data_IF_882616054619
#
_entry.id   IF_882616054619
#
_cell.length_a   1.000
_cell.length_b   1.000
_cell.length_c   1.000
_cell.angle_alpha   90.00
_cell.angle_beta   90.00
_cell.angle_gamma   90.00
#
_symmetry.space_group_name_H-M   'P 1'
#
loop_
_entity.id
_entity.type
_entity.pdbx_description
1 polymer ?
#
# COMPACT_ATOMS: atom_id res chain seq x y z
N UNK A 1 -49.09 -29.76 15.09
CA UNK A 1 -50.18 -30.52 13.58
C UNK A 1 -48.04 -30.60 13.22
N UNK A 2 -48.48 -31.77 12.30
CA UNK A 2 -47.15 -32.14 11.86
C UNK A 2 -46.72 -32.51 11.03
N UNK A 3 -45.84 -31.43 10.25
CA UNK A 3 -45.53 -31.69 8.66
C UNK A 3 -44.56 -31.91 8.57
N UNK A 4 -43.85 -33.12 7.76
CA UNK A 4 -42.58 -33.80 7.79
C UNK A 4 -42.65 -33.38 6.13
N UNK A 5 -41.09 -33.42 5.77
CA UNK A 5 -41.21 -33.52 3.95
C UNK A 5 -39.53 -33.29 4.06
N UNK A 6 -38.92 -34.41 4.05
CA UNK A 6 -38.11 -35.15 2.84
C UNK A 6 -37.01 -34.23 1.93
N UNK A 7 -35.85 -34.45 2.17
CA UNK A 7 -34.99 -34.95 1.22
C UNK A 7 -34.61 -34.54 -0.28
N UNK A 8 -33.09 -34.11 -0.66
CA UNK A 8 -32.69 -34.70 -1.68
C UNK A 8 -30.90 -34.71 -1.16
N UNK A 9 -30.06 -35.54 -1.09
CA UNK A 9 -28.66 -35.54 -1.58
C UNK A 9 -28.52 -35.55 -2.39
N UNK A 10 -27.55 -34.87 -3.56
CA UNK A 10 -26.56 -34.92 -4.49
C UNK A 10 -25.38 -35.23 -4.43
N UNK A 11 -25.36 -36.83 -4.77
CA UNK A 11 -23.48 -37.04 -5.29
C UNK A 11 -23.67 -36.59 -6.72
N UNK A 12 -22.51 -35.96 -7.17
CA UNK A 12 -21.69 -36.17 -7.93
C UNK A 12 -20.09 -36.13 -7.96
N UNK A 13 -19.91 -37.65 -8.43
CA UNK A 13 -19.08 -38.52 -8.31
C UNK A 13 -17.95 -38.05 -9.66
N UNK A 14 -17.05 -37.43 -9.71
CA UNK A 14 -15.74 -36.98 -11.02
C UNK A 14 -14.93 -37.76 -11.40
N UNK A 15 -14.55 -38.76 -11.58
CA UNK A 15 -13.33 -39.64 -11.72
C UNK A 15 -12.58 -38.57 -13.09
N UNK A 16 -11.33 -37.88 -12.86
CA UNK A 16 -10.49 -37.88 -14.07
C UNK A 16 -9.47 -38.85 -13.70
N UNK A 17 -8.93 -39.34 -15.11
CA UNK A 17 -7.83 -40.32 -15.05
C UNK A 17 -6.56 -39.73 -15.84
N UNK A 18 -5.09 -40.00 -16.16
CA UNK A 18 -4.17 -39.79 -16.97
C UNK A 18 -2.99 -38.46 -16.85
N UNK A 19 -2.15 -38.28 -17.09
CA UNK A 19 -1.18 -39.58 -16.98
C UNK A 19 0.22 -38.53 -16.76
N UNK A 20 1.51 -39.15 -16.76
CA UNK A 20 2.67 -38.66 -16.34
C UNK A 20 3.06 -38.34 -17.64
N UNK A 21 3.72 -36.83 -17.64
CA UNK A 21 4.73 -36.62 -18.62
C UNK A 21 6.02 -36.64 -18.02
N UNK A 22 7.16 -37.35 -18.82
CA UNK A 22 8.18 -37.12 -18.61
C UNK A 22 9.16 -36.55 -19.33
N UNK A 23 10.12 -35.59 -18.72
CA UNK A 23 10.70 -34.55 -19.46
C UNK A 23 11.96 -35.13 -19.30
N UNK A 24 12.66 -34.96 -19.97
CA UNK A 24 14.49 -35.43 -21.19
C UNK A 24 15.11 -34.59 -20.49
N UNK A 25 16.40 -34.76 -19.86
CA UNK A 25 17.47 -33.43 -19.28
C UNK A 25 18.10 -32.82 -20.98
N UNK A 26 18.16 -31.54 -20.10
CA UNK A 26 18.97 -30.71 -21.44
C UNK A 26 20.17 -30.75 -20.65
N UNK A 27 21.25 -31.11 -21.72
CA UNK A 27 22.85 -30.68 -21.26
C UNK A 27 23.11 -29.02 -21.08
N UNK A 28 23.89 -28.76 -20.20
CA UNK A 28 24.81 -27.66 -20.02
C UNK A 28 26.38 -27.77 -20.13
N UNK A 29 26.66 -27.03 -21.04
CA UNK A 29 28.02 -26.59 -21.43
C UNK A 29 28.76 -25.74 -20.29
N UNK A 30 29.76 -26.35 -19.80
CA UNK A 30 30.85 -25.75 -18.88
C UNK A 30 31.35 -24.00 -19.72
N UNK A 31 31.20 -22.96 -18.68
CA UNK A 31 32.07 -21.87 -19.37
C UNK A 31 33.67 -21.55 -18.72
N UNK A 32 34.34 -22.26 -19.02
CA UNK A 32 36.01 -21.87 -19.05
C UNK A 32 36.43 -20.50 -18.94
N UNK A 33 36.79 -19.73 -18.01
CA UNK A 33 37.18 -18.05 -17.60
C UNK A 33 38.76 -18.40 -18.40
N UNK A 34 39.25 -17.51 -19.02
CA UNK A 34 41.00 -17.23 -19.30
C UNK A 34 40.56 -15.66 -19.14
N UNK A 35 41.89 -15.41 -18.43
CA UNK A 35 42.61 -14.25 -17.78
C UNK A 35 43.64 -14.22 -18.48
N UNK A 36 44.09 -13.13 -18.93
CA UNK A 36 45.17 -12.85 -19.18
C UNK A 36 45.79 -10.68 -19.13
N UNK A 37 46.81 -10.76 -18.83
CA UNK A 37 47.14 -9.65 -18.70
C UNK A 37 48.39 -9.55 -19.43
N UNK A 38 49.16 -8.41 -20.32
CA UNK A 38 50.47 -7.99 -19.75
C UNK A 38 50.20 -6.46 -20.58
N UNK A 39 51.75 -6.03 -20.25
CA UNK A 39 52.30 -4.03 -20.23
C UNK A 39 52.85 -4.13 -21.33
N UNK A 40 53.12 -2.77 -21.53
CA UNK A 40 54.52 -2.17 -21.99
C UNK A 40 54.43 -1.49 -23.06
N UNK A 41 54.97 0.84 -22.55
CA UNK A 41 55.82 1.03 -22.50
C UNK A 41 56.28 1.45 -23.95
N UNK A 42 56.78 2.77 -23.65
CA UNK A 42 57.03 4.32 -23.45
C UNK A 42 57.14 4.94 -24.21
N UNK A 43 57.30 6.39 -23.79
CA UNK A 43 57.74 8.09 -23.82
C UNK A 43 57.77 8.67 -25.25
N UNK A 44 57.54 9.83 -25.24
CA UNK A 44 58.16 11.04 -24.20
C UNK A 44 56.96 12.22 -24.71
N UNK A 45 57.06 13.50 -23.99
CA UNK A 45 56.40 14.76 -23.93
C UNK A 45 56.94 15.68 -25.28
N UNK A 46 55.83 16.29 -25.74
CA UNK A 46 55.87 17.98 -24.81
C UNK A 46 54.37 18.73 -25.25
N UNK A 47 53.87 19.24 -24.45
CA UNK A 47 53.94 20.66 -24.31
C UNK A 47 52.72 21.28 -23.44
N UNK A 48 52.50 22.94 -22.41
CA UNK A 48 52.44 22.91 -21.71
C UNK A 48 50.98 23.85 -21.24
N UNK A 49 50.22 23.41 -20.71
CA UNK A 49 49.06 24.15 -20.29
C UNK A 49 48.33 23.27 -19.05
N UNK A 50 47.71 24.30 -18.20
CA UNK A 50 47.58 23.72 -16.92
C UNK A 50 46.02 23.21 -17.21
N UNK A 51 45.78 21.73 -17.43
CA UNK A 51 43.93 21.02 -17.55
C UNK A 51 43.86 21.29 -16.16
N UNK A 52 42.21 21.28 -16.30
CA UNK A 52 41.72 21.66 -14.69
C UNK A 52 41.60 20.05 -14.48
N UNK A 53 41.28 19.93 -12.98
CA UNK A 53 41.57 17.62 -12.90
C UNK A 53 39.96 17.65 -13.27
N UNK A 54 39.72 16.25 -13.82
CA UNK A 54 38.41 16.01 -14.15
C UNK A 54 37.92 15.79 -13.13
N UNK A 55 36.96 16.31 -13.03
CA UNK A 55 35.73 15.49 -11.49
C UNK A 55 35.46 14.00 -11.27
N UNK A 56 36.10 13.12 -10.35
CA UNK A 56 35.92 11.83 -10.44
C UNK A 56 34.11 11.93 -9.89
N UNK A 57 33.50 11.41 -10.65
CA UNK A 57 32.04 11.16 -10.77
C UNK A 57 32.47 9.69 -9.40
N UNK A 58 31.94 10.68 -8.61
CA UNK A 58 31.20 9.28 -7.52
C UNK A 58 29.65 9.42 -7.61
N UNK A 59 29.35 8.48 -7.90
CA UNK A 59 28.23 7.58 -8.19
C UNK A 59 27.36 7.90 -6.27
N UNK A 60 26.70 8.82 -6.26
CA UNK A 60 25.98 8.87 -5.59
C UNK A 60 24.94 8.11 -5.51
N UNK A 61 24.42 7.12 -4.60
CA UNK A 61 23.16 6.24 -4.45
C UNK A 61 21.75 7.05 -5.32
N UNK A 62 21.53 6.71 -5.51
CA UNK A 62 20.01 7.67 -5.82
C UNK A 62 18.76 7.23 -4.81
N UNK A 63 19.09 8.22 -3.55
CA UNK A 63 18.24 8.20 -2.64
C UNK A 63 16.78 8.50 -3.09
N UNK A 64 15.80 7.49 -3.01
CA UNK A 64 14.67 7.70 -3.46
C UNK A 64 13.89 8.96 -3.14
N UNK A 65 13.51 9.75 -3.89
CA UNK A 65 13.21 11.19 -3.14
C UNK A 65 11.89 11.46 -3.22
N UNK A 66 10.95 10.21 -3.04
CA UNK A 66 9.71 10.75 -2.65
C UNK A 66 9.33 11.02 -1.52
N UNK A 67 8.76 11.97 -0.97
CA UNK A 67 8.33 11.92 0.51
C UNK A 67 7.57 10.99 1.09
N UNK A 68 7.59 10.58 2.55
CA UNK A 68 6.63 9.63 3.08
C UNK A 68 5.79 10.57 3.65
N UNK A 69 4.44 10.40 2.82
CA UNK A 69 3.40 11.49 2.57
C UNK A 69 1.74 10.25 3.67
N UNK A 70 2.42 9.57 4.24
CA UNK A 70 1.35 8.70 4.66
C UNK A 70 0.77 9.19 5.93
N UNK A 71 1.69 10.07 7.04
CA UNK A 71 0.97 10.74 8.00
C UNK A 71 1.01 12.08 7.72
N UNK A 72 0.27 13.01 8.27
CA UNK A 72 -0.12 14.73 7.99
C UNK A 72 -0.58 14.54 9.56
N UNK A 73 0.26 15.50 10.26
CA UNK A 73 -0.38 16.42 11.44
C UNK A 73 -0.74 17.85 10.51
N UNK A 74 -2.12 18.19 10.92
CA UNK A 74 -2.33 19.35 10.20
C UNK A 74 -1.98 20.10 10.96
N UNK A 75 -0.96 21.22 10.50
CA UNK A 75 -0.09 22.40 10.96
C UNK A 75 -0.92 24.00 11.21
N UNK A 76 -1.25 24.16 12.41
CA UNK A 76 -2.03 25.44 12.88
C UNK A 76 -2.64 25.33 14.04
N UNK A 77 -2.48 26.68 14.61
CA UNK A 77 -2.93 26.89 15.91
C UNK A 77 -4.71 27.55 16.46
N UNK A 78 -5.22 27.49 14.67
CA UNK A 78 -6.77 28.02 14.44
C UNK A 78 -6.63 27.96 13.33
N UNK A 79 -7.00 26.87 12.09
CA UNK A 79 -6.72 27.20 10.86
C UNK A 79 -8.36 26.83 10.12
N UNK A 80 -8.75 26.91 8.35
CA UNK A 80 -9.63 26.54 8.42
C UNK A 80 -10.49 25.64 9.10
N UNK A 81 -9.78 24.23 8.97
CA UNK A 81 -10.71 23.23 9.32
C UNK A 81 -10.69 23.24 10.45
N UNK A 82 -11.25 24.23 11.44
CA UNK A 82 -10.78 24.22 13.10
C UNK A 82 -9.80 23.33 13.70
N UNK A 83 -10.14 22.33 14.43
CA UNK A 83 -9.56 21.10 15.07
C UNK A 83 -8.61 20.52 13.92
N UNK A 84 -7.32 20.36 13.64
CA UNK A 84 -6.06 19.95 12.49
C UNK A 84 -6.11 18.25 13.26
N UNK A 85 -6.95 17.76 12.34
CA UNK A 85 -6.89 15.51 12.97
C UNK A 85 -5.33 15.55 12.18
N UNK A 86 -4.61 14.50 12.84
CA UNK A 86 -3.88 13.51 12.15
C UNK A 86 -4.71 12.90 11.36
N UNK A 87 -4.51 12.94 9.99
CA UNK A 87 -5.09 11.83 9.23
C UNK A 87 -4.03 10.78 8.19
N UNK A 88 -3.65 9.87 8.48
CA UNK A 88 -2.99 8.65 7.85
C UNK A 88 -3.65 7.59 6.82
N UNK A 89 -2.73 7.37 6.17
CA UNK A 89 -3.07 6.23 4.77
C UNK A 89 -2.53 5.19 5.64
N UNK A 90 -3.47 3.96 6.03
CA UNK A 90 -2.89 2.80 5.98
C UNK A 90 -2.28 2.06 5.48
N UNK A 91 -1.09 2.03 4.86
CA UNK A 91 -0.49 1.72 3.65
C UNK A 91 1.40 1.36 4.29
N UNK A 92 1.99 0.31 3.66
CA UNK A 92 3.38 0.17 3.66
C UNK A 92 4.28 1.57 3.09
N UNK A 93 5.09 1.41 2.71
CA UNK A 93 6.34 2.48 2.28
C UNK A 93 7.33 1.87 1.74
N UNK A 94 7.81 2.11 0.54
CA UNK A 94 7.21 2.93 -0.43
C UNK A 94 5.89 2.13 -1.42
N UNK A 95 5.66 0.67 -1.26
CA UNK A 95 4.58 0.34 -1.76
C UNK A 95 4.07 -0.99 -0.78
N UNK A 96 3.13 -1.49 -0.70
CA UNK A 96 2.84 -3.00 -0.18
C UNK A 96 1.74 -3.84 -1.57
N UNK A 97 2.19 -5.20 -1.58
CA UNK A 97 1.34 -5.64 -2.19
C UNK A 97 0.06 -6.38 -1.94
N UNK A 98 -1.24 -6.75 -2.69
CA UNK A 98 -2.40 -7.49 -2.90
C UNK A 98 -2.28 -8.28 -3.73
N UNK A 99 -3.01 -9.66 -3.21
CA UNK A 99 -3.61 -10.50 -3.90
C UNK A 99 -5.20 -10.33 -4.39
N UNK A 100 -5.92 -9.12 -3.99
CA UNK A 100 -7.18 -8.69 -4.28
C UNK A 100 -7.46 -7.78 -5.42
N UNK A 101 -8.00 -8.13 -6.10
CA UNK A 101 -8.61 -7.20 -7.57
C UNK A 101 -9.04 -6.15 -7.06
N UNK A 102 -9.81 -6.38 -5.83
CA UNK A 102 -10.95 -5.35 -5.33
C UNK A 102 -10.50 -5.40 -3.89
N UNK A 103 -9.47 -5.06 -3.48
CA UNK A 103 -9.01 -4.36 -2.03
C UNK A 103 -9.97 -3.45 -1.68
N UNK A 104 -10.28 -3.91 0.28
CA UNK A 104 -10.41 -2.60 1.29
C UNK A 104 -8.99 -1.95 1.39
N UNK A 105 -9.26 -0.13 1.56
CA UNK A 105 -8.13 0.59 1.55
C UNK A 105 -8.66 1.18 2.94
N UNK A 106 -7.75 0.99 3.69
CA UNK A 106 -7.74 1.76 4.97
C UNK A 106 -6.92 3.15 5.09
N UNK A 107 -7.97 3.82 6.07
CA UNK A 107 -7.58 5.28 6.91
C UNK A 107 -7.76 5.87 8.12
N UNK A 108 -7.08 6.49 8.56
CA UNK A 108 -7.34 6.84 10.24
C UNK A 108 -7.53 8.16 10.20
N UNK A 109 -8.06 8.66 11.10
CA UNK A 109 -8.35 10.25 11.35
C UNK A 109 -8.56 10.44 12.99
N UNK A 110 -8.16 11.26 13.64
CA UNK A 110 -7.31 11.22 15.12
C UNK A 110 -8.62 11.91 15.73
N UNK A 111 -9.80 12.87 15.01
CA UNK A 111 -10.55 13.44 15.63
C UNK A 111 -12.07 13.53 14.56
N UNK A 112 -12.91 13.81 15.17
CA UNK A 112 -14.25 14.00 14.07
C UNK A 112 -14.04 14.65 13.37
N UNK A 113 -14.30 14.78 12.31
CA UNK A 113 -14.26 16.46 11.11
C UNK A 113 -15.44 16.83 10.71
N UNK A 114 -16.10 18.00 10.70
CA UNK A 114 -17.13 18.24 9.50
C UNK A 114 -17.11 18.61 8.05
N UNK A 115 -16.02 18.49 7.95
CA UNK A 115 -15.47 18.75 6.35
C UNK A 115 -15.91 17.22 5.65
N UNK A 116 -15.64 17.73 4.54
CA UNK A 116 -15.97 16.50 3.52
C UNK A 116 -14.68 15.51 3.08
N UNK A 117 -14.44 14.27 3.19
CA UNK A 117 -12.91 13.78 3.15
C UNK A 117 -13.77 13.12 1.61
N UNK A 118 -12.62 13.58 0.60
CA UNK A 118 -12.08 12.86 -0.50
C UNK A 118 -11.17 11.88 -0.98
N UNK A 119 -11.31 10.93 -1.40
CA UNK A 119 -10.27 9.79 -1.59
C UNK A 119 -10.82 9.78 -3.32
N UNK A 120 -9.02 9.43 -3.68
CA UNK A 120 -8.78 9.14 -5.30
C UNK A 120 -7.72 8.11 -5.22
N UNK A 121 -7.87 6.98 -6.26
CA UNK A 121 -6.97 6.23 -6.55
C UNK A 121 -6.68 6.37 -8.08
N UNK A 122 -5.46 6.23 -8.20
CA UNK A 122 -4.92 6.66 -9.70
C UNK A 122 -3.68 5.77 -10.22
N UNK A 123 -3.76 5.38 -11.31
CA UNK A 123 -2.40 4.50 -12.14
C UNK A 123 -1.03 5.12 -12.05
N UNK A 124 -0.79 4.49 -11.40
CA UNK A 124 1.14 5.45 -11.54
C UNK A 124 1.77 5.60 -12.68
N UNK A 125 1.48 4.46 -13.63
CA UNK A 125 1.96 4.24 -14.98
C UNK A 125 1.42 4.93 -16.22
N UNK A 126 0.33 5.57 -15.76
CA UNK A 126 -0.11 6.86 -16.55
C UNK A 126 0.50 8.11 -16.69
N UNK A 127 0.61 8.24 -17.88
CA UNK A 127 1.28 9.46 -18.22
C UNK A 127 0.78 10.16 -18.14
N UNK A 128 -0.58 10.69 -18.01
CA UNK A 128 -1.45 11.73 -17.49
C UNK A 128 -2.53 11.01 -16.19
N UNK A 129 -2.01 11.26 -14.89
CA UNK A 129 -2.94 10.75 -14.09
C UNK A 129 -4.17 11.01 -14.08
N UNK A 130 -5.06 10.63 -14.14
CA UNK A 130 -6.92 10.30 -13.93
C UNK A 130 -7.24 9.63 -12.75
N UNK A 131 -8.07 9.99 -12.30
CA UNK A 131 -8.30 8.73 -10.78
C UNK A 131 -9.30 7.74 -11.45
N UNK A 132 -8.79 6.98 -11.51
CA UNK A 132 -9.51 5.99 -12.01
C UNK A 132 -11.03 5.53 -10.89
N UNK A 133 -10.54 6.10 -9.50
CA UNK A 133 -11.78 6.34 -8.70
C UNK A 133 -11.51 7.30 -8.40
N UNK A 134 -12.45 8.40 -7.83
CA UNK A 134 -12.80 9.60 -6.95
C UNK A 134 -14.04 8.98 -6.39
N UNK A 135 -13.98 9.64 -4.99
CA UNK A 135 -15.53 9.31 -4.40
C UNK A 135 -15.32 10.33 -3.33
N UNK A 136 -16.45 11.09 -2.64
CA UNK A 136 -16.12 12.15 -1.35
C UNK A 136 -17.05 10.64 -0.38
N UNK A 137 -16.90 11.27 1.00
CA UNK A 137 -17.25 10.84 2.19
C UNK A 137 -18.46 12.36 2.76
N UNK A 138 -19.43 12.22 2.91
CA UNK A 138 -20.40 13.43 3.34
C UNK A 138 -19.55 13.46 5.28
N UNK A 139 -19.50 14.76 5.68
CA UNK A 139 -19.53 14.99 7.10
C UNK A 139 -20.93 14.44 7.47
N UNK A 140 -20.55 14.20 9.13
CA UNK A 140 -19.86 14.34 10.12
C UNK A 140 -19.23 13.17 10.10
N UNK A 141 -17.71 13.29 9.27
CA UNK A 141 -16.78 12.31 9.54
C UNK A 141 -16.40 11.60 10.96
N UNK A 142 -16.75 10.67 11.91
CA UNK A 142 -16.04 10.42 13.19
C UNK A 142 -14.95 10.16 13.16
N UNK A 143 -13.96 10.66 14.72
CA UNK A 143 -12.42 9.85 14.84
C UNK A 143 -12.33 8.27 14.40
N UNK A 144 -11.10 7.83 14.15
CA UNK A 144 -11.03 6.10 13.95
C UNK A 144 -10.56 5.75 12.73
N UNK A 145 -10.40 4.37 12.69
CA UNK A 145 -10.30 3.56 11.02
C UNK A 145 -10.94 3.98 10.13
N UNK A 146 -11.25 4.11 8.83
CA UNK A 146 -12.68 3.66 8.06
C UNK A 146 -11.99 3.05 6.92
N UNK A 147 -12.79 2.13 6.16
CA UNK A 147 -12.27 1.42 5.15
C UNK A 147 -12.91 2.27 3.69
N UNK A 148 -12.43 2.10 2.74
CA UNK A 148 -12.74 2.20 1.02
C UNK A 148 -12.52 1.22 0.60
N UNK A 149 -13.91 0.38 0.27
CA UNK A 149 -14.15 -0.85 -0.24
C UNK A 149 -13.89 -0.48 -2.39
N UNK A 150 -12.69 -0.99 -3.10
CA UNK A 150 -13.37 -0.46 -3.77
C UNK A 150 -14.24 -1.68 -5.14
N UNK A 151 -14.99 -2.50 -4.50
CA UNK A 151 -15.63 -3.51 -4.56
C UNK A 151 -16.78 -2.37 -4.89
N UNK A 152 -17.39 -1.72 -4.22
CA UNK A 152 -18.30 -0.97 -3.85
C UNK A 152 -18.34 0.42 -5.15
N UNK A 153 -16.87 0.30 -6.22
CA UNK A 153 -17.43 1.47 -7.12
C UNK A 153 -16.77 0.25 -8.35
N UNK A 154 -17.13 -0.81 -8.35
CA UNK A 154 -16.68 -1.85 -9.51
C UNK A 154 -15.32 -1.81 -10.05
N UNK A 155 -14.01 -0.60 -9.36
CA UNK A 155 -12.87 -0.97 -9.96
C UNK A 155 -12.33 -2.24 -9.44
N UNK A 156 -11.07 -2.44 -10.74
CA UNK A 156 -10.31 -3.41 -10.50
C UNK A 156 -8.89 -2.99 -10.83
N UNK A 157 -8.32 -3.61 -9.96
CA UNK A 157 -6.66 -3.72 -9.93
C UNK A 157 -5.87 -4.80 -10.85
N UNK A 158 -4.97 -4.37 -12.15
CA UNK A 158 -4.47 -4.95 -12.81
C UNK A 158 -3.44 -5.70 -11.92
N UNK A 159 -3.22 -6.85 -12.61
CA UNK A 159 -1.98 -7.64 -11.84
C UNK A 159 -0.67 -7.05 -12.28
N UNK A 160 0.26 -7.20 -11.26
CA UNK A 160 1.42 -6.84 -11.28
C UNK A 160 1.89 -4.82 -11.63
N UNK A 161 0.56 -4.12 -11.70
CA UNK A 161 0.66 -2.66 -11.44
C UNK A 161 0.34 -1.93 -10.31
N UNK A 162 0.67 -0.95 -10.14
CA UNK A 162 0.36 0.03 -9.11
C UNK A 162 -0.05 1.25 -9.32
N UNK A 163 -1.10 1.70 -7.94
CA UNK A 163 -1.34 2.74 -8.24
C UNK A 163 -1.57 3.02 -6.71
N UNK A 164 -1.65 4.88 -7.08
CA UNK A 164 -1.31 5.60 -5.79
C UNK A 164 -2.68 6.22 -5.29
N UNK A 165 -2.65 6.16 -4.18
CA UNK A 165 -4.07 6.09 -3.55
C UNK A 165 -4.23 7.29 -2.82
N UNK A 166 -5.26 8.46 -2.53
CA UNK A 166 -4.73 9.18 -1.17
C UNK A 166 -6.58 10.01 -0.73
N UNK A 167 -6.22 10.41 0.07
CA UNK A 167 -7.66 10.83 1.61
C UNK A 167 -6.99 11.98 1.57
N UNK A 168 -8.06 12.81 1.63
CA UNK A 168 -8.23 14.54 1.79
C UNK A 168 -9.20 14.77 2.65
N UNK A 169 -9.00 15.78 3.77
CA UNK A 169 -9.63 16.32 4.37
C UNK A 169 -9.94 17.50 3.86
N UNK A 170 -11.01 18.16 2.88
CA UNK A 170 -11.12 19.29 2.63
C UNK A 170 -11.60 20.23 3.48
N UNK A 171 -10.80 20.94 3.63
CA UNK A 171 -11.06 22.10 4.60
C UNK A 171 -11.79 23.48 3.72
N UNK A 172 -11.35 23.85 2.63
CA UNK A 172 -11.82 25.13 1.65
C UNK A 172 -11.57 24.38 -0.07
N UNK A 173 -13.15 24.29 -0.24
CA UNK A 173 -13.22 23.90 -1.98
C UNK A 173 -12.43 24.56 -3.29
N UNK A 174 -12.04 26.14 -2.83
CA UNK A 174 -11.70 26.86 -3.60
C UNK A 174 -10.14 27.12 -2.97
N UNK A 175 -9.48 26.56 -1.81
CA UNK A 175 -8.27 26.59 -1.54
C UNK A 175 -7.78 25.08 -1.40
N UNK A 176 -7.62 24.36 -2.36
CA UNK A 176 -7.31 23.13 -2.00
C UNK A 176 -5.85 22.95 -1.53
N UNK A 177 -4.63 23.96 -1.82
CA UNK A 177 -3.57 23.52 -1.02
C UNK A 177 -3.80 23.76 0.48
N UNK A 178 -4.54 24.29 1.29
CA UNK A 178 -4.98 24.03 2.47
C UNK A 178 -5.27 22.56 3.27
N UNK A 179 -5.62 21.79 2.02
CA UNK A 179 -6.06 20.10 2.73
C UNK A 179 -5.29 19.06 3.52
N UNK A 180 -5.66 18.89 4.37
CA UNK A 180 -4.72 17.56 5.28
C UNK A 180 -5.39 16.73 4.21
N UNK A 181 -4.02 15.73 3.53
CA UNK A 181 -4.24 14.94 3.06
C UNK A 181 -3.05 13.82 3.23
N UNK A 182 -3.46 12.79 3.26
CA UNK A 182 -2.31 11.25 3.12
C UNK A 182 -2.45 10.35 1.94
N UNK A 183 -1.58 9.58 1.70
CA UNK A 183 -1.21 8.76 0.47
C UNK A 183 -0.76 7.78 0.76
N UNK A 184 -1.18 6.38 0.12
CA UNK A 184 -0.21 5.45 0.09
C UNK A 184 -0.09 5.08 -1.45
N UNK A 185 0.68 3.74 -1.34
CA UNK A 185 0.81 3.12 -2.65
C UNK A 185 0.37 1.81 -2.50
N UNK A 186 -0.32 1.38 -3.54
CA UNK A 186 -0.88 -0.17 -3.73
C UNK A 186 -0.05 -0.66 -5.23
N UNK A 187 0.40 -2.18 -4.32
CA UNK A 187 0.70 -3.29 -5.95
C UNK A 187 -0.37 -4.33 -5.84
N UNK A 188 -0.42 -4.21 -6.99
CA UNK A 188 -1.41 -5.86 -7.61
C UNK A 188 0.09 -6.85 -7.44
N UNK A 189 -0.29 -7.92 -6.53
CA UNK A 189 0.28 -9.08 -6.95
C UNK A 189 0.24 -9.69 -8.08
N UNK A 190 1.36 -10.49 -8.85
CA UNK A 190 1.12 -11.14 -9.84
C UNK A 190 1.13 -12.76 -8.93
N UNK A 191 0.44 -13.23 -9.48
CA UNK A 191 0.32 -14.86 -8.95
C UNK A 191 1.33 -15.51 -8.34
N UNK A 192 2.69 -15.37 -9.17
CA UNK A 192 3.66 -16.23 -8.28
C UNK A 192 4.54 -15.16 -7.15
N UNK A 193 3.69 -13.74 -6.86
CA UNK A 193 4.24 -12.95 -5.46
C UNK A 193 3.29 -12.36 -4.44
N UNK A 194 2.85 -14.04 -4.54
CA UNK A 194 1.95 -13.68 -3.04
C UNK A 194 2.63 -13.61 -1.92
N UNK A 195 3.83 -13.39 -1.59
CA UNK A 195 4.59 -13.94 -0.18
C UNK A 195 3.88 -12.06 0.78
N UNK A 196 3.69 -12.07 1.61
CA UNK A 196 3.76 -11.33 2.39
C UNK A 196 2.77 -10.25 2.18
N UNK A 197 1.33 -10.27 1.83
CA UNK A 197 0.34 -9.84 1.33
C UNK A 197 -0.01 -8.81 2.87
N UNK A 198 0.70 -7.53 2.46
CA UNK A 198 0.36 -6.66 3.97
C UNK A 198 -0.94 -5.96 3.79
N UNK A 199 -1.65 -5.74 2.65
CA UNK A 199 -2.81 -5.06 2.95
C UNK A 199 -3.80 -6.19 2.74
N UNK A 200 -3.59 -7.50 2.67
CA UNK A 200 -4.61 -8.35 2.50
C UNK A 200 -4.76 -8.89 4.20
N UNK A 201 -3.74 -8.57 4.65
CA UNK A 201 -3.39 -9.18 6.39
C UNK A 201 -4.26 -7.99 6.96
N UNK A 202 -4.10 -6.60 6.76
CA UNK A 202 -4.45 -5.53 7.23
C UNK A 202 -6.14 -5.62 7.24
N UNK A 203 -6.58 -5.98 5.64
CA UNK A 203 -8.31 -6.27 5.24
C UNK A 203 -8.60 -6.93 6.36
N UNK A 204 -8.08 -8.69 6.24
CA UNK A 204 -8.22 -9.29 6.88
C UNK A 204 -8.88 -8.73 8.07
N UNK A 205 -7.82 -8.66 9.13
CA UNK A 205 -8.07 -8.12 11.01
C UNK A 205 -9.03 -6.95 11.02
N UNK A 206 -9.19 -6.37 9.80
CA UNK A 206 -10.18 -5.25 10.05
C UNK A 206 -11.46 -5.29 9.40
N UNK A 207 -11.88 -6.31 8.93
CA UNK A 207 -13.01 -6.83 8.63
C UNK A 207 -13.82 -7.98 9.70
N UNK A 208 -12.62 -9.14 10.76
CA UNK A 208 -12.93 -9.13 11.98
C UNK A 208 -13.24 -8.44 12.61
N UNK A 209 -12.78 -7.10 12.84
CA UNK A 209 -12.62 -6.07 14.03
C UNK A 209 -13.66 -5.04 13.51
N UNK A 210 -14.50 -5.39 12.68
CA UNK A 210 -15.95 -4.59 12.24
C UNK A 210 -16.81 -5.71 13.04
N UNK A 211 -16.71 -7.28 13.02
CA UNK A 211 -17.37 -8.02 13.48
C UNK A 211 -17.53 -7.88 15.17
N UNK A 212 -16.09 -8.27 15.32
CA UNK A 212 -15.94 -7.91 17.12
C UNK A 212 -15.06 -6.46 17.29
N UNK A 213 -15.77 -5.48 17.50
CA UNK A 213 -14.89 -4.34 17.69
C UNK A 213 -14.11 -4.14 19.04
N UNK A 214 -15.01 -5.36 20.39
CA UNK A 214 -14.03 -4.93 20.90
C UNK A 214 -12.71 -6.08 21.36
N UNK A 215 -12.50 -7.09 20.89
CA UNK A 215 -11.81 -8.02 20.52
C UNK A 215 -10.19 -7.45 20.76
N UNK A 216 -9.67 -7.28 21.82
CA UNK A 216 -8.30 -7.07 22.51
C UNK A 216 -7.14 -7.71 21.38
N UNK A 217 -7.20 -8.79 20.71
CA UNK A 217 -6.52 -10.19 19.87
C UNK A 217 -6.23 -9.61 19.08
N UNK A 218 -7.60 -9.18 18.45
CA UNK A 218 -7.70 -8.37 16.74
C UNK A 218 -7.02 -6.93 16.98
N UNK A 219 -7.58 -6.33 17.75
CA UNK A 219 -6.59 -5.19 18.15
C UNK A 219 -5.41 -5.46 17.88
N UNK A 220 -4.53 -6.30 18.70
CA UNK A 220 -3.34 -6.36 19.12
C UNK A 220 -2.47 -6.46 17.56
N UNK A 221 -3.26 -7.54 17.07
CA UNK A 221 -2.75 -8.13 15.26
C UNK A 221 -2.67 -6.69 14.76
N UNK A 222 -3.70 -5.73 14.24
CA UNK A 222 -3.60 -4.90 13.94
C UNK A 222 -2.44 -3.57 14.12
N UNK A 223 -2.79 -3.61 15.30
CA UNK A 223 -1.74 -2.57 15.79
C UNK A 223 -0.11 -3.18 15.48
N UNK A 224 0.15 -4.27 15.38
CA UNK A 224 1.53 -4.37 15.20
C UNK A 224 1.62 -4.53 13.54
N UNK A 225 0.84 -4.71 12.82
CA UNK A 225 0.82 -4.44 11.65
C UNK A 225 1.52 -2.63 11.30
N UNK A 226 0.37 -2.13 11.76
CA UNK A 226 0.52 -0.81 12.31
C UNK A 226 2.25 -0.07 12.27
N UNK A 227 2.25 -1.02 13.46
CA UNK A 227 3.95 -0.29 13.92
C UNK A 227 4.80 -0.91 12.99
N UNK A 228 4.80 -2.27 12.15
CA UNK A 228 5.73 -2.83 11.18
C UNK A 228 5.94 -1.58 9.80
N UNK A 229 4.79 -0.75 9.79
CA UNK A 229 4.96 0.14 8.27
C UNK A 229 4.93 1.62 9.25
N UNK A 230 5.21 1.29 10.33
CA UNK A 230 5.98 3.11 11.34
C UNK A 230 4.97 3.60 11.33
N UNK A 231 3.35 3.25 11.46
CA UNK A 231 2.07 3.97 11.69
C UNK A 231 2.09 3.86 13.37
N UNK A 232 2.61 4.65 14.64
CA UNK A 232 2.75 3.89 15.51
C UNK A 232 1.61 4.91 16.57
N UNK A 233 1.06 6.05 16.01
CA UNK A 233 0.19 6.83 16.82
C UNK A 233 -1.24 6.47 16.37
N UNK A 234 -1.27 5.50 15.38
CA UNK A 234 -2.37 4.59 15.23
C UNK A 234 -2.44 3.71 15.67
N UNK A 235 -1.33 2.58 15.95
CA UNK A 235 -1.40 1.59 16.34
C UNK A 235 -1.92 1.98 18.10
N UNK A 236 -1.13 2.88 18.47
CA UNK A 236 -1.24 3.48 19.78
C UNK A 236 -3.33 3.35 19.85
N UNK A 237 -4.14 4.69 18.99
CA UNK A 237 -4.96 4.58 18.88
C UNK A 237 -5.46 3.54 18.85
N UNK A 238 -5.37 2.63 18.44
CA UNK A 238 -6.45 1.32 17.76
C UNK A 238 -6.47 0.21 19.19
N UNK A 239 -5.30 0.13 19.96
CA UNK A 239 -5.50 -0.39 21.21
C UNK A 239 -6.24 0.38 22.77
N UNK A 240 -6.06 1.44 22.25
CA UNK A 240 -7.25 2.22 23.37
C UNK A 240 -8.35 2.59 22.99
N UNK A 241 -8.82 2.38 21.62
CA UNK A 241 -10.17 2.23 22.02
C UNK A 241 -11.52 1.18 22.51
N UNK A 242 -10.73 -0.17 22.63
CA UNK A 242 -11.04 -1.00 23.54
C UNK A 242 -11.18 -0.44 25.20
N UNK A 243 -10.33 0.27 25.84
CA UNK A 243 -10.22 0.48 27.25
C UNK A 243 -11.22 1.28 27.53
N UNK A 244 -11.71 2.50 26.19
CA UNK A 244 -12.82 3.61 26.23
C UNK A 244 -14.04 2.91 26.42
N UNK A 245 -14.61 1.78 25.13
CA UNK A 245 -15.45 0.77 25.36
C UNK A 245 -16.41 0.55 26.52
N UNK A 246 -14.60 -0.19 27.50
CA UNK A 246 -15.14 -0.86 29.08
C UNK A 246 -15.41 -0.08 29.81
N UNK A 247 -15.55 0.94 29.93
CA UNK A 247 -15.70 2.36 30.88
C UNK A 247 -17.12 2.68 31.00
#
# INVERSE_FOLDING_TARGET
MKHLMLTACWIITGVALSLPLSVPAADQPSITVDLNADQGAAASLTSDRPAKPPASQTLTPMVDTKPDRRIVKGAGTRGICGTLPTLAALAPYPTGPTAHDQPSLYWFISTAVSHPIEFSLIDEDENVPRPLFETRIAPPVQLGVHPIRLADSGVRLEPGKRYEWSVAVVCDAERRSKDIFAMGVIERAKRSDEAGLWYDEVMAVSDLIETAPTDMNLRRTRASLLEQVKLSDVAAYDLRTVAEVSR
#
